data_IF_649558690562
#
_entry.id   IF_649558690562
#
_cell.length_a   1.000
_cell.length_b   1.000
_cell.length_c   1.000
_cell.angle_alpha   90.00
_cell.angle_beta   90.00
_cell.angle_gamma   90.00
#
_symmetry.space_group_name_H-M   'P 1'
#
loop_
_entity.id
_entity.type
_entity.pdbx_description
1 polymer ?
#
# COMPACT_ATOMS: atom_id res chain seq x y z
N UNK A 1 -7.31 68.34 9.09
CA UNK A 1 -8.84 66.90 8.78
C UNK A 1 -7.06 65.83 8.28
N UNK A 2 -7.03 65.22 9.75
CA UNK A 2 -5.85 64.09 9.29
C UNK A 2 -6.43 63.07 9.30
N UNK A 3 -5.95 62.06 8.65
CA UNK A 3 -6.35 60.51 8.05
C UNK A 3 -5.82 59.89 9.11
N UNK A 4 -6.00 58.86 9.29
CA UNK A 4 -5.28 57.88 10.33
C UNK A 4 -4.63 56.93 9.36
N UNK A 5 -3.65 56.30 9.42
CA UNK A 5 -2.64 55.19 9.06
C UNK A 5 -3.01 53.90 9.85
N UNK A 6 -3.72 53.26 8.80
CA UNK A 6 -3.56 51.79 9.33
C UNK A 6 -2.81 51.16 8.99
N UNK A 7 -2.09 50.55 10.27
CA UNK A 7 -1.10 49.24 10.04
C UNK A 7 -1.58 48.23 9.58
N UNK A 8 -1.52 47.48 8.86
CA UNK A 8 -1.89 46.43 8.81
C UNK A 8 -0.88 45.33 9.16
N UNK A 9 -0.78 44.46 10.12
CA UNK A 9 0.11 43.67 10.78
C UNK A 9 0.06 42.38 9.73
N UNK A 10 0.58 41.94 8.92
CA UNK A 10 0.89 40.53 8.58
C UNK A 10 1.20 39.20 9.52
N UNK A 11 1.00 39.21 10.19
CA UNK A 11 0.98 37.84 10.59
C UNK A 11 1.46 36.72 9.94
N UNK A 12 2.68 36.42 9.61
CA UNK A 12 3.29 35.25 8.59
C UNK A 12 3.13 33.76 9.58
N UNK A 13 2.45 33.37 9.35
CA UNK A 13 2.13 31.89 10.16
C UNK A 13 2.93 30.47 9.65
N UNK A 14 4.30 30.74 10.15
CA UNK A 14 4.91 29.81 10.14
C UNK A 14 4.43 28.11 10.36
N UNK A 15 4.05 27.50 9.31
CA UNK A 15 3.59 26.30 9.35
C UNK A 15 4.89 25.47 9.39
N UNK A 16 5.24 25.14 10.67
CA UNK A 16 5.65 24.22 11.22
C UNK A 16 5.82 22.72 10.23
N UNK A 17 6.63 22.51 9.44
CA UNK A 17 6.67 21.04 8.72
C UNK A 17 7.34 20.20 10.23
N UNK A 18 6.91 19.45 10.39
CA UNK A 18 6.94 18.29 11.03
C UNK A 18 8.02 17.45 9.88
N UNK A 19 9.24 17.33 9.79
CA UNK A 19 10.08 16.15 9.24
C UNK A 19 9.89 15.16 10.30
N UNK A 20 8.84 13.97 9.35
CA UNK A 20 8.55 12.81 10.34
C UNK A 20 9.99 11.89 9.76
N UNK A 21 11.36 11.50 10.67
CA UNK A 21 12.29 10.74 10.35
C UNK A 21 11.44 9.51 9.24
N UNK A 22 12.40 9.14 7.83
CA UNK A 22 11.72 8.28 7.48
C UNK A 22 12.04 6.50 8.69
N UNK A 23 11.15 5.74 8.32
CA UNK A 23 11.22 4.52 9.19
C UNK A 23 12.46 3.75 9.02
N UNK A 24 12.88 2.87 9.47
CA UNK A 24 13.61 1.87 9.58
C UNK A 24 12.72 0.62 9.50
N UNK A 25 13.10 -0.80 8.87
CA UNK A 25 12.67 -1.81 8.52
C UNK A 25 11.33 -2.40 9.77
N UNK A 26 12.25 -2.19 10.71
CA UNK A 26 11.95 -2.15 12.51
C UNK A 26 11.97 -1.67 13.00
N UNK A 27 11.55 -0.38 13.16
CA UNK A 27 10.76 1.25 13.17
C UNK A 27 9.35 0.63 13.47
N UNK A 28 8.80 1.17 15.11
CA UNK A 28 7.76 1.35 15.52
C UNK A 28 6.93 1.88 14.72
N UNK A 29 5.32 1.36 13.95
CA UNK A 29 4.45 1.55 13.49
C UNK A 29 4.15 2.95 13.19
N UNK A 30 4.40 3.39 14.70
CA UNK A 30 4.07 4.84 14.76
C UNK A 30 5.02 5.94 14.01
N UNK A 31 5.97 5.41 13.08
CA UNK A 31 6.89 6.22 12.41
C UNK A 31 6.00 5.50 10.77
N UNK A 32 5.71 4.99 10.67
CA UNK A 32 4.85 4.34 9.56
C UNK A 32 3.34 4.78 9.00
N UNK A 33 3.15 5.47 7.60
CA UNK A 33 2.07 5.65 7.46
C UNK A 33 0.61 4.81 7.73
N UNK A 34 -0.01 4.74 7.54
CA UNK A 34 -1.01 3.31 7.98
C UNK A 34 -1.94 4.03 6.53
N UNK A 35 -1.99 2.66 5.67
CA UNK A 35 -3.21 2.99 4.41
C UNK A 35 -4.61 2.80 5.07
N UNK A 36 -5.76 3.29 5.44
CA UNK A 36 -6.93 2.70 5.43
C UNK A 36 -7.67 1.32 4.72
N UNK A 37 -8.23 0.79 5.07
CA UNK A 37 -8.69 -0.70 4.35
C UNK A 37 -9.58 -1.32 5.12
N UNK A 38 -10.46 -1.88 5.03
CA UNK A 38 -10.83 -3.04 5.68
C UNK A 38 -10.43 -4.70 6.05
N UNK A 39 -9.29 -4.52 6.51
CA UNK A 39 -8.88 -5.46 6.64
C UNK A 39 -9.35 -6.61 7.86
N UNK A 40 -9.91 -7.37 7.35
CA UNK A 40 -11.30 -8.33 7.95
C UNK A 40 -10.81 -9.57 7.18
N UNK A 41 -10.23 -11.02 7.87
CA UNK A 41 -9.76 -11.83 7.55
C UNK A 41 -11.05 -13.11 6.96
N UNK A 42 -11.54 -12.79 7.95
CA UNK A 42 -12.92 -13.70 7.84
C UNK A 42 -13.80 -13.68 6.53
N UNK A 43 -13.49 -12.96 5.47
CA UNK A 43 -14.18 -12.96 4.50
C UNK A 43 -14.13 -13.17 3.32
N UNK A 44 -12.25 -13.59 3.14
CA UNK A 44 -11.05 -13.48 2.18
C UNK A 44 -10.34 -14.43 2.47
N UNK A 45 -10.29 -15.09 3.63
CA UNK A 45 -9.61 -16.36 4.08
C UNK A 45 -9.92 -17.59 2.90
N UNK A 46 -8.98 -18.58 2.65
CA UNK A 46 -9.53 -19.35 1.31
C UNK A 46 -8.54 -20.81 2.36
N UNK A 47 -7.84 -21.08 3.05
CA UNK A 47 -7.26 -22.18 3.44
C UNK A 47 -7.84 -22.39 4.86
N UNK A 48 -8.72 -21.94 5.79
CA UNK A 48 -9.38 -21.80 6.74
C UNK A 48 -7.52 -22.42 7.43
N UNK A 49 -6.98 -21.56 7.69
CA UNK A 49 -5.53 -21.51 8.45
C UNK A 49 -5.51 -20.01 8.21
N UNK A 50 -5.56 -20.17 10.13
CA UNK A 50 -5.45 -18.23 9.92
C UNK A 50 -3.76 -17.58 10.33
N UNK A 51 -2.74 -18.62 10.30
CA UNK A 51 -1.72 -18.09 10.32
C UNK A 51 -0.93 -17.46 8.71
N UNK A 52 -1.16 -16.16 8.74
CA UNK A 52 -1.23 -15.59 7.82
C UNK A 52 -2.23 -14.64 7.13
N UNK A 53 -3.34 -14.55 7.85
CA UNK A 53 -4.57 -13.97 7.66
C UNK A 53 -3.84 -12.22 7.70
N UNK A 54 -4.36 -10.97 7.16
CA UNK A 54 -4.13 -9.85 7.31
C UNK A 54 -5.21 -9.18 7.98
N UNK A 55 -4.73 -9.00 8.89
CA UNK A 55 -5.72 -8.23 10.28
C UNK A 55 -5.42 -7.17 10.75
N UNK A 56 -6.72 -6.12 10.59
CA UNK A 56 -6.54 -4.65 10.88
C UNK A 56 -8.25 -3.86 10.86
N UNK A 57 -8.19 -3.08 11.84
CA UNK A 57 -9.64 -2.34 12.13
C UNK A 57 -9.61 -1.27 12.72
N UNK A 58 -9.97 -0.08 12.43
CA UNK A 58 -10.12 1.39 13.01
C UNK A 58 -8.99 1.54 13.47
N UNK A 59 -8.56 1.93 14.54
CA UNK A 59 -6.98 2.27 14.92
C UNK A 59 -5.85 1.08 15.25
N UNK A 60 -6.45 -0.21 14.83
CA UNK A 60 -5.26 -0.86 14.48
C UNK A 60 -4.73 -1.33 12.91
N UNK A 61 -4.18 -0.64 12.91
CA UNK A 61 -3.48 -0.61 11.10
C UNK A 61 -3.36 -1.78 10.96
N UNK A 62 -4.09 -2.16 9.56
CA UNK A 62 -3.67 -3.55 8.94
C UNK A 62 -2.41 -3.53 7.97
N UNK A 63 -2.30 -2.57 7.35
CA UNK A 63 -1.41 -2.19 6.13
C UNK A 63 -0.49 -0.61 6.19
N UNK A 64 0.65 -0.71 6.25
CA UNK A 64 1.53 0.81 6.16
C UNK A 64 2.10 0.67 5.24
N UNK A 65 2.67 1.54 4.80
CA UNK A 65 3.68 2.15 3.86
C UNK A 65 4.65 3.32 4.43
N UNK A 66 6.10 3.17 3.94
CA UNK A 66 7.01 4.18 4.15
C UNK A 66 7.65 4.40 3.11
N UNK A 67 8.55 5.64 3.05
CA UNK A 67 9.82 5.94 2.12
C UNK A 67 10.54 6.74 2.74
N UNK A 68 12.33 6.36 2.29
CA UNK A 68 13.02 6.65 2.81
C UNK A 68 13.61 7.79 1.62
N UNK A 69 14.22 8.81 1.31
CA UNK A 69 14.72 9.24 0.31
C UNK A 69 16.31 9.38 0.77
N UNK A 70 16.80 8.79 2.17
CA UNK A 70 17.88 8.52 2.16
C UNK A 70 18.84 9.67 2.04
N UNK A 71 18.06 10.93 2.35
CA UNK A 71 19.28 12.47 2.20
C UNK A 71 19.18 12.66 0.53
N UNK A 72 18.58 12.07 -0.41
CA UNK A 72 18.49 12.17 -1.79
C UNK A 72 18.00 13.62 -2.19
N UNK A 73 18.31 14.11 -3.13
CA UNK A 73 17.81 15.24 -4.04
C UNK A 73 16.81 14.78 -5.04
N UNK A 74 17.02 13.27 -5.57
CA UNK A 74 16.59 12.74 -6.52
C UNK A 74 14.99 12.13 -6.13
N UNK A 75 13.78 12.23 -6.79
CA UNK A 75 12.34 11.96 -7.08
C UNK A 75 12.56 10.35 -7.52
N UNK A 76 13.67 9.70 -7.70
CA UNK A 76 13.46 8.86 -8.42
C UNK A 76 14.12 7.32 -7.53
N UNK A 77 14.92 8.00 -6.50
CA UNK A 77 15.29 7.21 -5.69
C UNK A 77 14.64 6.76 -4.08
N UNK A 78 15.65 5.97 -3.15
CA UNK A 78 15.49 5.97 -2.13
C UNK A 78 14.73 4.54 -1.86
N UNK A 79 14.61 4.01 -0.37
CA UNK A 79 13.75 2.92 -0.01
C UNK A 79 12.07 3.02 -0.05
N UNK A 80 11.81 1.83 -0.62
CA UNK A 80 10.36 2.14 0.16
C UNK A 80 9.88 0.92 0.78
N UNK A 81 9.06 0.68 1.92
CA UNK A 81 8.54 -0.19 2.55
C UNK A 81 7.11 -0.63 2.37
N UNK A 82 7.01 -1.27 3.12
CA UNK A 82 5.42 -2.22 3.38
C UNK A 82 6.09 -2.66 4.57
N UNK A 83 4.74 -2.84 5.89
CA UNK A 83 4.38 -3.47 6.57
C UNK A 83 2.69 -3.77 6.42
N UNK A 84 2.81 -5.43 6.69
CA UNK A 84 1.66 -5.62 7.14
C UNK A 84 1.25 -6.42 8.53
N UNK A 85 0.23 -6.33 9.35
CA UNK A 85 -0.09 -7.05 10.21
C UNK A 85 -0.77 -7.92 10.09
N UNK A 86 -0.35 -9.27 10.78
CA UNK A 86 -0.96 -10.68 10.45
C UNK A 86 -1.19 -11.68 11.70
N UNK A 87 -2.49 -12.24 11.76
CA UNK A 87 -2.80 -13.36 12.51
C UNK A 87 -1.42 -13.88 12.65
N UNK A 88 -1.22 -14.43 13.40
CA UNK A 88 -0.29 -15.72 14.03
C UNK A 88 -0.90 -16.74 15.04
N UNK A 89 -2.51 -16.98 15.05
CA UNK A 89 -3.24 -17.70 15.60
C UNK A 89 -2.86 -18.77 15.07
N UNK A 90 -2.20 -20.51 15.86
CA UNK A 90 -2.30 -21.59 15.43
C UNK A 90 -0.76 -21.88 14.70
N UNK A 91 0.18 -20.81 14.29
CA UNK A 91 1.60 -20.59 14.36
C UNK A 91 2.12 -21.24 14.91
N UNK A 92 3.60 -22.05 15.01
CA UNK A 92 4.17 -22.29 15.73
C UNK A 92 5.03 -21.75 16.44
N UNK A 93 4.63 -21.80 17.94
CA UNK A 93 5.15 -21.15 19.17
C UNK A 93 6.61 -21.38 19.58
N UNK A 94 6.91 -22.32 19.43
CA UNK A 94 8.42 -22.72 18.98
C UNK A 94 9.51 -21.97 18.18
N UNK A 95 9.07 -21.49 17.31
CA UNK A 95 9.96 -21.44 16.21
C UNK A 95 8.86 -19.58 15.43
N UNK A 96 9.07 -18.59 15.71
CA UNK A 96 7.86 -17.41 15.73
C UNK A 96 8.55 -17.16 14.40
N UNK A 97 8.26 -17.29 12.90
CA UNK A 97 8.81 -16.69 11.95
C UNK A 97 7.65 -17.33 11.19
N UNK A 98 7.50 -15.55 10.04
CA UNK A 98 6.71 -16.11 8.89
C UNK A 98 7.15 -16.99 7.87
N UNK A 99 6.19 -18.04 7.68
CA UNK A 99 6.46 -19.05 6.79
C UNK A 99 5.66 -19.19 5.27
N UNK A 100 5.62 -17.93 4.92
CA UNK A 100 4.28 -17.99 3.42
C UNK A 100 5.07 -17.12 2.77
N UNK A 101 3.92 -16.24 1.79
CA UNK A 101 4.35 -14.85 0.76
C UNK A 101 3.34 -13.76 1.30
N UNK A 102 4.15 -12.99 1.51
CA UNK A 102 3.40 -11.55 1.27
C UNK A 102 3.80 -10.58 -0.19
N UNK A 103 2.64 -10.51 -0.55
CA UNK A 103 2.66 -9.95 -1.98
C UNK A 103 1.96 -8.45 -1.29
N UNK A 104 2.52 -7.16 -2.23
CA UNK A 104 1.61 -6.00 -2.70
C UNK A 104 2.38 -5.76 -3.97
N UNK A 105 0.68 -5.66 -4.73
CA UNK A 105 0.35 -5.46 -6.16
C UNK A 105 0.56 -4.03 -6.20
N UNK A 106 0.87 -3.41 -7.39
CA UNK A 106 1.08 -1.61 -7.16
C UNK A 106 0.12 -1.97 -9.04
N UNK A 107 -0.99 -0.99 -8.26
CA UNK A 107 -1.16 -0.04 -9.50
C UNK A 107 -0.62 1.27 -9.23
N UNK A 108 0.57 1.76 -10.85
CA UNK A 108 0.90 2.51 -10.89
C UNK A 108 0.64 4.10 -11.91
N UNK A 109 0.21 3.51 -12.86
CA UNK A 109 -0.73 4.64 -13.91
C UNK A 109 -2.22 5.00 -13.04
N UNK A 110 -2.48 4.48 -12.49
CA UNK A 110 -4.07 4.20 -11.57
C UNK A 110 -5.35 3.61 -13.03
N UNK A 111 -5.04 3.15 -13.56
CA UNK A 111 -5.68 1.97 -14.72
C UNK A 111 -6.45 1.37 -14.33
N UNK A 112 -6.64 1.01 -12.93
CA UNK A 112 -7.22 -0.05 -11.98
C UNK A 112 -6.83 -1.56 -12.18
N UNK A 113 -5.64 -1.94 -13.43
CA UNK A 113 -4.82 -2.90 -13.53
C UNK A 113 -3.75 -2.87 -12.56
N UNK A 114 -2.94 -4.00 -12.03
CA UNK A 114 -1.85 -4.36 -11.33
C UNK A 114 -0.01 -4.28 -12.31
N UNK A 115 0.15 -3.18 -12.22
CA UNK A 115 1.40 -3.15 -13.17
C UNK A 115 2.53 -3.63 -12.79
N UNK A 116 2.76 -4.00 -11.29
CA UNK A 116 4.07 -4.23 -10.35
C UNK A 116 3.33 -5.80 -8.98
N UNK A 117 4.87 -6.43 -9.06
CA UNK A 117 4.44 -6.99 -7.50
C UNK A 117 5.62 -6.67 -6.89
N UNK A 118 5.40 -6.50 -5.10
CA UNK A 118 6.74 -6.60 -5.00
C UNK A 118 6.51 -8.01 -3.62
N UNK A 119 7.02 -9.24 -4.17
CA UNK A 119 6.73 -10.26 -3.23
C UNK A 119 7.64 -10.40 -2.03
N UNK A 120 7.19 -11.21 -0.61
CA UNK A 120 8.43 -11.82 0.46
C UNK A 120 7.84 -12.90 0.29
N UNK A 121 8.96 -13.92 0.15
CA UNK A 121 8.46 -15.21 -0.11
C UNK A 121 9.72 -15.87 1.51
N UNK A 122 8.81 -16.33 2.66
CA UNK A 122 9.64 -17.11 3.57
C UNK A 122 9.44 -18.71 3.83
N UNK A 123 8.47 -19.13 2.91
CA UNK A 123 8.33 -20.78 2.89
C UNK A 123 9.16 -21.76 2.24
N UNK A 124 9.18 -22.73 2.77
CA UNK A 124 10.51 -24.00 2.54
C UNK A 124 11.82 -23.68 3.40
N UNK A 125 12.87 -24.04 2.64
CA UNK A 125 14.35 -23.68 2.49
C UNK A 125 14.52 -22.31 1.87
N UNK A 126 14.02 -21.29 1.44
CA UNK A 126 14.31 -20.46 0.96
C UNK A 126 13.71 -19.21 0.96
N UNK A 127 14.11 -17.99 1.19
CA UNK A 127 13.83 -16.80 1.46
C UNK A 127 14.20 -16.08 0.14
N UNK A 128 13.00 -15.28 -0.37
CA UNK A 128 13.06 -14.71 -1.37
C UNK A 128 12.71 -12.87 -1.28
N UNK A 129 12.82 -11.87 -1.57
CA UNK A 129 12.27 -10.60 -1.31
C UNK A 129 12.94 -10.31 -3.16
N UNK A 130 11.59 -9.69 -4.01
CA UNK A 130 11.75 -9.07 -5.15
C UNK A 130 10.90 -8.37 -5.56
N UNK A 131 10.97 -7.64 -6.80
CA UNK A 131 9.67 -6.81 -7.73
C UNK A 131 9.64 -7.88 -8.85
N UNK A 132 8.52 -8.37 -9.16
CA UNK A 132 8.00 -9.06 -10.09
C UNK A 132 6.83 -8.21 -11.01
N UNK A 133 7.04 -8.75 -12.08
CA UNK A 133 6.23 -8.62 -12.97
C UNK A 133 4.81 -9.52 -12.90
N UNK A 134 3.50 -8.64 -13.20
CA UNK A 134 2.47 -9.00 -13.51
C UNK A 134 2.40 -10.09 -14.38
N UNK A 135 1.81 -11.66 -14.12
CA UNK A 135 1.74 -12.60 -14.98
C UNK A 135 1.14 -12.49 -16.35
N UNK A 136 0.26 -13.10 -16.73
CA UNK A 136 -0.34 -13.45 -18.16
C UNK A 136 -1.87 -13.36 -18.25
N UNK A 137 -2.30 -12.66 -17.23
CA UNK A 137 -3.55 -12.50 -16.96
C UNK A 137 -3.62 -10.90 -17.20
N UNK A 138 -5.20 -10.82 -16.60
CA UNK A 138 -5.58 -8.78 -16.57
C UNK A 138 -5.49 -8.51 -15.63
N UNK A 139 -5.06 -8.85 -14.18
CA UNK A 139 -4.76 -8.17 -12.76
C UNK A 139 -5.78 -7.29 -12.80
N UNK A 140 -6.84 -7.35 -13.23
CA UNK A 140 -8.06 -6.50 -12.61
C UNK A 140 -8.69 -7.08 -11.62
N UNK A 141 -9.06 -8.09 -11.23
CA UNK A 141 -9.27 -8.61 -10.11
C UNK A 141 -9.04 -9.47 -9.30
N UNK A 142 -9.10 -10.59 -8.48
CA UNK A 142 -8.58 -11.79 -7.68
C UNK A 142 -8.37 -12.48 -8.79
N UNK A 143 -9.38 -12.99 -9.17
CA UNK A 143 -9.83 -14.12 -9.93
C UNK A 143 -8.97 -13.70 -11.34
N UNK A 144 -8.57 -12.62 -12.38
CA UNK A 144 -7.57 -12.26 -12.79
C UNK A 144 -5.94 -12.06 -12.48
N UNK A 145 -5.39 -12.06 -11.57
CA UNK A 145 -4.77 -11.85 -10.87
C UNK A 145 -3.30 -12.86 -11.19
N UNK A 146 -2.61 -12.74 -11.22
CA UNK A 146 -0.87 -14.10 -11.66
C UNK A 146 0.34 -12.90 -11.84
N UNK A 147 0.86 -13.69 -10.87
CA UNK A 147 2.80 -12.68 -11.13
C UNK A 147 3.60 -13.74 -11.64
N UNK A 148 4.40 -13.31 -12.34
CA UNK A 148 5.30 -13.72 -13.11
C UNK A 148 6.29 -14.62 -12.07
N UNK A 149 6.97 -16.03 -12.41
CA UNK A 149 7.43 -16.59 -11.73
C UNK A 149 8.93 -16.35 -11.54
N UNK A 150 9.31 -15.19 -12.00
CA UNK A 150 10.81 -14.58 -11.58
C UNK A 150 10.73 -13.38 -11.35
N UNK A 151 11.23 -12.89 -10.58
CA UNK A 151 11.57 -11.96 -9.64
C UNK A 151 12.52 -11.18 -11.53
N UNK A 152 11.56 -9.76 -11.17
CA UNK A 152 12.88 -8.86 -11.71
C UNK A 152 14.34 -8.37 -11.40
N UNK A 153 13.74 -8.25 -10.30
CA UNK A 153 14.87 -7.84 -9.34
C UNK A 153 14.81 -8.81 -8.03
N UNK A 154 15.78 -9.48 -7.42
CA UNK A 154 16.21 -9.75 -6.48
C UNK A 154 16.82 -9.24 -5.03
N UNK A 155 16.97 -9.00 -4.03
CA UNK A 155 17.38 -8.81 -2.76
C UNK A 155 17.91 -10.01 -1.68
N UNK A 156 18.82 -9.45 -1.32
CA UNK A 156 19.54 -10.52 -0.58
C UNK A 156 18.02 -10.13 0.94
N UNK A 157 17.98 -11.26 1.73
CA UNK A 157 17.33 -10.83 3.23
C UNK A 157 18.08 -10.20 4.16
N UNK A 158 17.96 -9.38 4.79
CA UNK A 158 18.51 -8.86 6.18
C UNK A 158 18.10 -8.20 7.23
N UNK A 159 18.33 -7.60 8.34
CA UNK A 159 17.97 -6.60 9.05
C UNK A 159 17.70 -5.89 8.80
N UNK A 160 18.37 -5.06 7.85
CA UNK A 160 18.15 -3.59 7.27
C UNK A 160 17.02 -3.67 6.10
N UNK A 161 16.25 -4.99 5.50
CA UNK A 161 15.26 -4.94 5.07
C UNK A 161 14.08 -5.67 5.12
N UNK A 162 14.20 -6.68 6.11
CA UNK A 162 12.91 -7.59 6.74
C UNK A 162 13.16 -7.24 8.59
N UNK A 163 11.35 -7.56 8.63
CA UNK A 163 11.44 -7.45 10.21
C UNK A 163 10.33 -8.40 10.43
N UNK A 164 10.58 -9.11 10.91
CA UNK A 164 8.69 -10.04 11.62
C UNK A 164 9.15 -10.06 13.00
N UNK A 165 7.94 -9.66 13.86
CA UNK A 165 7.87 -9.10 15.35
C UNK A 165 6.32 -9.18 15.81
N UNK A 166 6.10 -9.63 17.26
CA UNK A 166 5.40 -9.05 17.74
C UNK A 166 4.89 -7.70 17.75
N UNK A 167 3.22 -7.56 17.73
CA UNK A 167 2.92 -6.50 18.18
C UNK A 167 2.87 -5.66 19.25
N UNK A 168 3.27 -4.65 19.64
CA UNK A 168 3.53 -3.92 20.85
C UNK A 168 2.36 -2.51 20.66
N UNK A 169 1.36 -3.09 21.12
CA UNK A 169 0.37 -1.20 21.00
C UNK A 169 0.59 -0.32 21.84
N UNK A 170 1.32 -0.28 22.53
CA UNK A 170 2.64 0.88 23.70
C UNK A 170 3.11 1.62 22.52
N UNK A 171 4.02 0.71 21.99
CA UNK A 171 5.13 1.73 20.87
C UNK A 171 4.33 2.01 19.29
N UNK A 172 3.53 0.76 19.30
CA UNK A 172 3.30 0.95 17.66
C UNK A 172 1.41 1.81 17.32
N UNK A 173 1.06 1.96 18.37
CA UNK A 173 0.11 2.77 18.73
C UNK A 173 -0.86 1.44 18.55
N UNK A 174 -2.53 2.27 18.56
CA UNK A 174 -3.55 1.21 18.42
C UNK A 174 -4.11 0.55 19.98
N UNK A 175 -5.03 0.00 19.75
CA UNK A 175 -5.50 -0.14 21.32
C UNK A 175 -5.53 -1.97 21.83
N UNK A 176 -4.41 -2.50 21.06
CA UNK A 176 -4.69 -4.38 21.40
C UNK A 176 -3.13 -4.73 20.37
N UNK A 177 -2.54 -5.95 21.19
CA UNK A 177 -1.49 -6.45 20.61
C UNK A 177 -2.26 -7.95 19.53
N UNK A 178 -3.67 -7.91 19.79
CA UNK A 178 -4.21 -9.24 19.11
C UNK A 178 -5.68 -8.00 18.38
N UNK A 179 -5.97 -7.98 17.37
CA UNK A 179 -6.75 -7.55 16.48
C UNK A 179 -8.24 -8.36 16.50
N UNK A 180 -7.88 -9.87 16.44
CA UNK A 180 -8.67 -10.89 16.12
C UNK A 180 -9.52 -11.05 17.63
N UNK A 181 -10.84 -11.36 17.17
CA UNK A 181 -10.96 -11.37 18.46
C UNK A 181 -12.04 -12.83 19.38
N UNK A 182 -10.88 -13.82 17.93
CA UNK A 182 -12.12 -15.35 18.07
C UNK A 182 -10.60 -16.27 18.59
N UNK A 183 -9.47 -15.97 18.96
CA UNK A 183 -8.31 -16.66 19.35
C UNK A 183 -7.77 -16.30 20.39
N UNK A 184 -8.26 -16.29 21.38
CA UNK A 184 -7.69 -16.11 22.59
C UNK A 184 -6.34 -16.59 22.78
N UNK A 185 -5.14 -15.36 22.93
CA UNK A 185 -3.71 -15.86 23.55
C UNK A 185 -2.36 -16.00 22.65
N UNK A 186 -2.83 -15.73 21.93
CA UNK A 186 -1.81 -15.61 20.50
C UNK A 186 -1.60 -14.10 19.99
N UNK A 187 -0.49 -12.68 19.89
CA UNK A 187 -0.43 -11.62 19.59
C UNK A 187 -0.16 -11.73 17.71
N UNK A 188 -0.68 -10.78 17.37
CA UNK A 188 -0.54 -10.57 16.08
C UNK A 188 1.32 -9.99 16.19
N UNK A 189 1.39 -10.14 14.78
CA UNK A 189 2.77 -9.71 14.40
C UNK A 189 2.74 -8.86 13.10
N UNK A 190 3.95 -7.83 12.77
CA UNK A 190 4.41 -7.13 12.20
C UNK A 190 5.24 -7.81 11.04
N UNK A 191 4.73 -7.99 9.75
CA UNK A 191 5.66 -8.24 8.98
C UNK A 191 5.70 -7.31 7.91
N UNK A 192 7.27 -6.88 7.92
CA UNK A 192 7.81 -5.70 7.47
C UNK A 192 9.20 -5.76 6.40
N UNK A 193 8.69 -5.35 5.39
CA UNK A 193 10.09 -5.45 4.32
C UNK A 193 10.44 -4.01 3.40
N UNK A 194 11.38 -4.21 2.74
CA UNK A 194 12.02 -3.21 2.21
C UNK A 194 12.91 -2.98 0.86
N UNK A 195 12.33 -2.37 -0.02
CA UNK A 195 12.85 -2.56 -1.46
C UNK A 195 13.76 -1.07 -2.05
N UNK A 196 14.41 -0.93 -2.93
CA UNK A 196 14.54 -0.29 -3.42
C UNK A 196 13.76 0.63 -4.53
N UNK A 197 13.03 1.98 -4.61
CA UNK A 197 12.57 2.18 -5.18
C UNK A 197 13.05 2.88 -6.41
N UNK A 198 14.20 3.31 -6.56
CA UNK A 198 14.72 3.02 -8.36
C UNK A 198 14.86 1.76 -8.70
N UNK A 199 15.02 0.58 -8.03
CA UNK A 199 14.46 -0.78 -8.89
C UNK A 199 12.83 -1.03 -9.70
N UNK A 200 12.01 -0.38 -8.50
CA UNK A 200 10.53 -0.21 -9.24
C UNK A 200 10.54 0.97 -10.36
N UNK A 201 10.87 1.91 -10.17
CA UNK A 201 11.33 2.92 -10.94
C UNK A 201 11.37 2.15 -12.42
N UNK A 202 12.81 1.82 -12.57
CA UNK A 202 13.53 1.50 -13.69
C UNK A 202 12.35 0.03 -14.05
N UNK A 203 12.03 -0.77 -13.15
CA UNK A 203 10.87 -1.50 -13.72
C UNK A 203 9.51 -0.83 -14.38
N UNK A 204 8.92 -0.65 -13.96
CA UNK A 204 7.69 0.33 -14.55
C UNK A 204 8.11 0.86 -15.80
N UNK A 205 9.10 1.82 -15.87
CA UNK A 205 10.02 2.37 -17.11
C UNK A 205 9.91 1.29 -18.43
N UNK A 206 10.17 -0.20 -17.94
CA UNK A 206 10.15 -1.04 -19.28
C UNK A 206 8.74 -1.53 -19.68
N UNK A 207 7.81 -0.92 -18.79
CA UNK A 207 6.10 -0.77 -19.44
C UNK A 207 6.08 0.55 -19.79
N UNK A 208 6.80 1.26 -19.70
CA UNK A 208 6.77 2.57 -20.27
C UNK A 208 5.64 3.34 -19.78
N UNK A 209 5.36 3.27 -18.10
CA UNK A 209 5.08 4.33 -17.06
C UNK A 209 5.90 4.59 -16.27
N UNK A 210 6.42 5.59 -16.31
CA UNK A 210 6.60 6.84 -15.22
C UNK A 210 6.25 7.08 -14.23
N UNK A 211 6.99 6.91 -12.92
CA UNK A 211 6.64 7.45 -11.15
C UNK A 211 7.92 7.87 -10.85
N UNK A 212 7.50 8.83 -9.52
CA UNK A 212 8.83 9.96 -8.81
C UNK A 212 7.74 9.50 -7.63
N UNK A 213 8.68 9.36 -6.35
CA UNK A 213 8.19 9.48 -5.03
C UNK A 213 7.13 10.23 -4.88
N UNK A 214 6.33 11.12 -5.93
CA UNK A 214 5.33 11.96 -5.54
C UNK A 214 4.45 11.45 -6.44
N UNK A 215 4.44 10.12 -7.46
CA UNK A 215 3.26 9.45 -7.98
C UNK A 215 2.25 9.21 -7.58
N UNK A 216 1.10 9.35 -7.64
CA UNK A 216 -0.26 8.44 -6.83
C UNK A 216 -0.13 7.29 -7.51
N UNK A 217 0.02 6.45 -6.33
CA UNK A 217 -0.10 4.50 -6.09
C UNK A 217 -1.02 3.83 -5.98
N UNK A 218 -1.28 2.89 -6.26
CA UNK A 218 -2.30 2.19 -5.23
C UNK A 218 -2.17 0.68 -5.16
N UNK A 219 -2.10 0.31 -4.12
CA UNK A 219 -1.68 -1.21 -3.71
C UNK A 219 -2.80 -1.99 -3.45
N UNK A 220 -2.84 -3.02 -3.78
CA UNK A 220 -3.31 -4.18 -3.40
C UNK A 220 -2.27 -5.68 -2.11
N UNK A 221 -2.91 -5.56 -1.31
CA UNK A 221 -1.89 -6.71 -0.51
C UNK A 221 -2.68 -8.26 -0.37
N UNK A 222 -2.37 -9.12 0.09
CA UNK A 222 -2.55 -10.63 -0.26
C UNK A 222 -1.08 -11.53 0.54
N UNK A 223 -1.71 -12.23 1.11
CA UNK A 223 -0.82 -13.49 1.52
C UNK A 223 -1.33 -15.18 0.80
N UNK A 224 0.18 -15.73 0.95
CA UNK A 224 -0.38 -16.93 0.08
C UNK A 224 0.46 -18.22 0.30
N UNK A 225 0.51 -18.95 0.42
CA UNK A 225 1.00 -20.70 0.56
C UNK A 225 2.21 -20.85 -0.71
N UNK A 226 1.97 -20.12 -1.44
CA UNK A 226 3.08 -20.63 -3.02
C UNK A 226 3.49 -19.39 -3.20
N UNK A 227 4.45 -19.31 -3.80
CA UNK A 227 4.65 -18.04 -4.84
C UNK A 227 3.97 -18.18 -6.37
N UNK A 228 3.70 -17.21 -6.97
CA UNK A 228 2.95 -16.77 -7.85
C UNK A 228 1.58 -16.71 -8.00
N UNK A 229 0.78 -17.10 -7.10
CA UNK A 229 -0.42 -16.62 -6.43
C UNK A 229 -1.07 -16.29 -5.31
N UNK A 230 -1.95 -15.74 -5.30
CA UNK A 230 -2.86 -14.60 -4.29
C UNK A 230 -3.78 -15.82 -3.61
N UNK A 231 -3.19 -16.85 -2.67
CA UNK A 231 -4.20 -18.29 -2.44
C UNK A 231 -4.30 -18.30 -0.89
N UNK A 232 -4.01 -17.54 -0.27
CA UNK A 232 -4.10 -17.65 1.32
C UNK A 232 -5.41 -16.61 1.74
N UNK A 233 -5.15 -15.15 1.44
CA UNK A 233 -6.02 -14.20 1.88
C UNK A 233 -5.58 -12.81 0.86
N UNK A 234 -6.76 -11.94 1.20
CA UNK A 234 -6.78 -10.68 0.54
C UNK A 234 -6.89 -9.41 1.38
N UNK A 235 -6.32 -8.71 1.98
CA UNK A 235 -6.48 -7.81 2.92
C UNK A 235 -7.19 -6.66 1.97
N UNK A 236 -8.23 -6.19 3.10
CA UNK A 236 -9.12 -5.09 1.85
C UNK A 236 -10.27 -5.48 1.59
N UNK A 237 -10.63 -6.44 0.72
CA UNK A 237 -11.33 -7.51 -0.04
C UNK A 237 -12.40 -7.71 0.70
N UNK A 238 -13.68 -8.06 0.11
CA UNK A 238 -15.24 -8.71 0.18
C UNK A 238 -15.21 -9.26 -1.07
N UNK A 239 -15.23 -10.62 -1.26
CA UNK A 239 -15.03 -11.49 -2.26
C UNK A 239 -14.17 -12.52 -2.73
N UNK A 240 -13.37 -12.92 -1.75
CA UNK A 240 -12.63 -13.60 -2.02
C UNK A 240 -11.44 -13.76 -3.27
N UNK A 241 -10.72 -14.75 -3.18
CA UNK A 241 -9.39 -14.64 -4.17
C UNK A 241 -9.88 -15.07 -5.44
N UNK A 242 -11.09 -15.45 -6.07
CA UNK A 242 -11.54 -16.25 -7.00
C UNK A 242 -13.08 -15.27 -7.42
N UNK A 243 -12.78 -13.94 -6.94
CA UNK A 243 -13.77 -13.32 -7.45
C UNK A 243 -13.36 -12.34 -8.66
N UNK A 244 -14.50 -12.08 -9.41
CA UNK A 244 -14.48 -11.95 -10.92
C UNK A 244 -14.25 -10.36 -10.58
N UNK A 245 -15.04 -9.81 -9.64
CA UNK A 245 -15.68 -8.45 -9.27
C UNK A 245 -14.03 -7.70 -8.86
N UNK A 246 -13.87 -6.57 -10.08
CA UNK A 246 -12.74 -5.66 -10.08
C UNK A 246 -12.26 -4.93 -8.64
N UNK A 247 -10.84 -4.75 -8.23
CA UNK A 247 -10.13 -4.48 -7.26
C UNK A 247 -10.71 -3.11 -6.67
N UNK A 248 -11.11 -2.65 -7.19
CA UNK A 248 -11.72 -1.37 -6.98
C UNK A 248 -12.95 -1.66 -6.38
N UNK A 249 -14.25 -2.45 -6.97
CA UNK A 249 -15.42 -2.42 -6.60
C UNK A 249 -15.27 -3.59 -5.32
N UNK A 250 -14.19 -4.22 -5.60
CA UNK A 250 -14.41 -5.18 -4.12
C UNK A 250 -13.88 -3.96 -2.85
N UNK A 251 -13.36 -2.70 -3.52
CA UNK A 251 -12.30 -1.99 -2.03
C UNK A 251 -11.12 -2.82 -2.03
N UNK A 252 -10.61 -3.00 -2.78
CA UNK A 252 -9.51 -3.71 -2.48
C UNK A 252 -8.36 -3.00 -2.78
N UNK A 253 -8.18 -2.28 -3.34
CA UNK A 253 -7.02 -1.04 -3.14
C UNK A 253 -6.83 -0.47 -2.35
N UNK A 254 -5.85 0.01 -2.00
CA UNK A 254 -5.72 1.26 -0.89
C UNK A 254 -5.94 2.51 -1.75
N UNK A 255 -5.93 3.70 -0.80
CA UNK A 255 -6.47 4.85 -1.14
C UNK A 255 -4.97 5.18 -1.54
N UNK A 256 -5.06 6.59 -3.03
CA UNK A 256 -4.13 6.53 -3.91
C UNK A 256 -3.22 7.62 -3.04
N UNK A 257 -2.00 7.35 -2.89
CA UNK A 257 -0.79 7.78 -2.16
C UNK A 257 0.24 7.79 -2.89
N UNK A 258 1.27 8.80 -2.32
CA UNK A 258 2.59 9.07 -2.89
C UNK A 258 3.58 8.18 -2.35
N UNK A 259 4.82 7.69 -2.44
CA UNK A 259 5.95 6.97 -2.05
C UNK A 259 5.83 7.28 -0.76
N UNK A 260 5.45 8.53 -0.01
CA UNK A 260 5.78 9.48 0.98
C UNK A 260 4.31 8.69 1.65
N UNK A 261 3.10 7.98 0.99
CA UNK A 261 1.85 7.90 2.27
C UNK A 261 1.44 8.80 2.04
N UNK A 262 1.74 10.12 1.36
CA UNK A 262 0.73 11.26 1.82
C UNK A 262 -0.31 11.25 0.58
N UNK A 263 -1.26 11.06 0.89
CA UNK A 263 -2.80 11.46 -0.17
C UNK A 263 -2.57 11.96 -1.25
N UNK A 264 -2.73 11.58 -2.71
CA UNK A 264 -2.47 12.12 -4.17
C UNK A 264 -4.01 12.12 -4.15
N UNK A 265 -4.26 13.57 -4.59
CA UNK A 265 -5.55 13.59 -5.35
C UNK A 265 -6.32 13.06 -6.96
N UNK A 266 -6.70 12.28 -6.70
CA UNK A 266 -7.34 11.47 -7.89
C UNK A 266 -7.80 12.69 -9.06
N UNK A 267 -6.85 12.95 -10.00
CA UNK A 267 -6.57 13.93 -10.88
C UNK A 267 -7.78 13.72 -11.75
N UNK A 268 -8.88 14.68 -11.72
CA UNK A 268 -10.01 14.27 -12.75
C UNK A 268 -9.51 14.10 -14.07
N UNK A 269 -10.26 13.26 -14.46
CA UNK A 269 -10.76 12.51 -15.76
C UNK A 269 -10.58 13.77 -16.70
N UNK A 270 -9.57 14.26 -17.94
CA UNK A 270 -9.92 15.77 -18.80
C UNK A 270 -11.34 15.26 -19.47
N UNK A 271 -12.22 14.59 -19.21
CA UNK A 271 -13.51 14.02 -19.61
C UNK A 271 -14.64 15.03 -19.10
N UNK A 272 -14.53 15.04 -17.63
CA UNK A 272 -15.38 15.98 -16.73
C UNK A 272 -15.48 17.57 -17.54
N UNK A 273 -13.66 17.91 -17.45
CA UNK A 273 -13.76 19.35 -17.89
C UNK A 273 -14.22 19.75 -19.93
N UNK A 274 -14.01 18.63 -20.06
CA UNK A 274 -15.17 18.73 -22.06
C UNK A 274 -16.47 19.15 -21.74
N UNK A 275 -17.29 18.29 -20.52
CA UNK A 275 -19.05 18.14 -20.57
C UNK A 275 -19.29 19.45 -20.27
N UNK A 276 -18.45 19.94 -18.94
CA UNK A 276 -18.80 21.25 -18.65
C UNK A 276 -18.26 22.46 -19.69
N UNK A 277 -17.52 22.43 -20.35
CA UNK A 277 -17.20 23.42 -21.28
C UNK A 277 -18.29 23.59 -22.41
N UNK A 278 -18.72 22.07 -22.95
CA UNK A 278 -19.73 22.48 -23.55
C UNK A 278 -20.70 22.59 -23.71
N UNK A 279 -21.52 22.36 -22.18
CA UNK A 279 -22.79 22.90 -21.78
C UNK A 279 -22.62 24.65 -21.83
N UNK A 280 -21.69 24.88 -21.21
CA UNK A 280 -21.62 26.66 -20.90
C UNK A 280 -21.54 27.35 -22.74
N UNK A 281 -20.76 26.58 -23.57
CA UNK A 281 -20.89 27.23 -25.17
C UNK A 281 -22.28 27.10 -25.69
N UNK A 282 -22.79 25.72 -25.36
CA UNK A 282 -24.39 25.49 -25.80
C UNK A 282 -25.13 26.85 -25.24
N UNK A 283 -25.02 26.90 -24.13
CA UNK A 283 -25.86 28.12 -23.39
C UNK A 283 -25.43 29.84 -23.72
N UNK A 284 -24.05 29.76 -24.03
CA UNK A 284 -24.13 30.76 -24.71
C UNK A 284 -24.28 31.23 -26.14
N UNK A 285 -24.68 30.00 -26.80
CA UNK A 285 -25.41 30.54 -28.04
C UNK A 285 -26.36 30.26 -28.01
N UNK A 286 -27.24 29.80 -27.49
CA UNK A 286 -28.12 29.57 -27.29
C UNK A 286 -29.17 30.93 -27.10
N UNK A 287 -28.50 31.90 -26.56
CA UNK A 287 -28.71 33.23 -26.26
C UNK A 287 -28.17 34.30 -26.85
N UNK A 288 -27.70 33.94 -28.40
CA UNK A 288 -27.53 35.16 -29.22
C UNK A 288 -28.73 35.21 -30.30
N UNK A 289 -29.89 34.29 -30.39
CA UNK A 289 -30.86 34.41 -30.74
C UNK A 289 -32.10 34.46 -30.04
N UNK A 290 -32.13 36.01 -30.01
CA UNK A 290 -33.02 36.66 -29.34
C UNK A 290 -33.49 37.45 -30.03
#
# INVERSE_FOLDING_TARGET
MNAPAWLVAVCATACLTLTVSAATVSAPSSSWTVLSGNYDYLADQQTGQPAGDIVGSGTNGGFFTTFNDNGSASNTDGTLGFRLRLDAAGGNKNNIAFDRVAWVGIDANNDAVLDAFIGLGMQGSSSTLGIYAPGTDLNTSPATTSVASTAYKSYSIDSSNYNYRPVDYTTDGGTTNDATTSTTGDPDYYLSFMVNFRDLVNFLGTKGISITDQSGLRYVVATSTQMNSLNQDLGGVNGGVNSPTSWSDLGGFSPTVSAHGTPVPAVPEPSAFFLGASSVLLACLRRRRA
#
